data_IF_367545837314
#
_entry.id   IF_367545837314
#
_cell.length_a   1.000
_cell.length_b   1.000
_cell.length_c   1.000
_cell.angle_alpha   90.00
_cell.angle_beta   90.00
_cell.angle_gamma   90.00
#
_symmetry.space_group_name_H-M   'P 1'
#
loop_
_entity.id
_entity.type
_entity.pdbx_description
1 polymer ?
#
# COMPACT_ATOMS: atom_id res chain seq x y z
N UNK A 1 58.30 8.22 -48.50
CA UNK A 1 56.90 7.83 -47.93
C UNK A 1 56.07 8.34 -49.18
N UNK A 2 55.18 7.11 -49.81
CA UNK A 2 54.42 7.68 -50.86
C UNK A 2 53.48 7.92 -50.53
N UNK A 3 52.73 8.88 -51.85
CA UNK A 3 51.44 8.99 -52.10
C UNK A 3 50.41 8.54 -51.48
N UNK A 4 50.52 7.64 -51.67
CA UNK A 4 49.19 6.26 -51.10
C UNK A 4 49.65 5.84 -49.87
N UNK A 5 50.92 5.73 -48.91
CA UNK A 5 50.88 5.20 -47.64
C UNK A 5 50.16 7.00 -46.97
N UNK A 6 50.36 8.06 -47.66
CA UNK A 6 49.43 9.08 -46.64
C UNK A 6 47.95 9.45 -46.72
N UNK A 7 47.72 9.06 -47.84
CA UNK A 7 46.11 8.71 -47.93
C UNK A 7 45.50 7.52 -47.27
N UNK A 8 45.97 6.44 -47.86
CA UNK A 8 45.58 5.39 -46.53
C UNK A 8 45.53 5.73 -44.89
N UNK A 9 46.56 6.22 -44.72
CA UNK A 9 46.62 7.11 -43.04
C UNK A 9 45.91 7.88 -42.85
N UNK A 10 45.39 8.87 -43.52
CA UNK A 10 44.03 9.86 -43.30
C UNK A 10 43.10 9.27 -43.21
N UNK A 11 42.63 8.25 -44.09
CA UNK A 11 41.49 7.68 -44.20
C UNK A 11 41.46 6.94 -42.92
N UNK A 12 42.57 5.83 -42.30
CA UNK A 12 42.59 5.07 -41.19
C UNK A 12 42.20 5.86 -39.92
N UNK A 13 42.50 6.96 -39.68
CA UNK A 13 42.49 8.20 -38.66
C UNK A 13 40.96 8.91 -38.98
N UNK A 14 40.54 8.92 -40.18
CA UNK A 14 38.94 9.53 -40.22
C UNK A 14 38.43 8.31 -39.81
N UNK A 15 38.31 7.03 -40.11
CA UNK A 15 37.74 5.90 -39.44
C UNK A 15 37.74 5.89 -38.27
N UNK A 16 38.65 6.44 -37.68
CA UNK A 16 38.97 6.15 -36.10
C UNK A 16 38.43 6.77 -35.66
N UNK A 17 38.32 8.20 -35.87
CA UNK A 17 37.60 9.27 -35.70
C UNK A 17 35.93 9.17 -35.39
N UNK A 18 35.46 8.47 -36.38
CA UNK A 18 33.60 8.42 -36.84
C UNK A 18 33.58 7.61 -35.73
N UNK A 19 34.28 6.17 -35.63
CA UNK A 19 34.16 5.39 -34.60
C UNK A 19 34.02 5.67 -33.25
N UNK A 20 34.88 6.43 -33.05
CA UNK A 20 35.37 6.87 -31.57
C UNK A 20 34.30 8.22 -31.02
N UNK A 21 33.24 9.00 -32.29
CA UNK A 21 32.35 9.78 -32.10
C UNK A 21 31.10 9.10 -32.37
N UNK A 22 30.93 7.72 -32.84
CA UNK A 22 29.91 7.07 -32.55
C UNK A 22 29.51 6.00 -31.06
N UNK A 23 30.53 5.73 -30.74
CA UNK A 23 30.74 5.31 -29.15
C UNK A 23 30.36 6.28 -28.20
N UNK A 24 31.21 7.39 -28.07
CA UNK A 24 30.88 8.52 -27.55
C UNK A 24 29.48 8.85 -27.52
N UNK A 25 28.72 9.60 -28.61
CA UNK A 25 27.30 9.28 -28.78
C UNK A 25 26.83 8.48 -28.33
N UNK A 26 26.74 6.85 -28.60
CA UNK A 26 25.97 6.29 -27.97
C UNK A 26 26.27 5.86 -26.14
N UNK A 27 27.63 6.60 -26.05
CA UNK A 27 27.07 6.06 -24.34
C UNK A 27 26.89 7.60 -23.70
N UNK A 28 26.74 8.51 -24.43
CA UNK A 28 26.29 9.87 -23.72
C UNK A 28 24.52 9.41 -23.86
N UNK A 29 23.91 8.78 -24.50
CA UNK A 29 22.57 8.71 -25.01
C UNK A 29 22.24 7.49 -23.66
N UNK A 30 23.39 6.61 -23.56
CA UNK A 30 23.27 5.61 -22.58
C UNK A 30 23.06 6.10 -21.19
N UNK A 31 24.06 6.66 -21.00
CA UNK A 31 24.02 7.47 -19.54
C UNK A 31 22.97 8.60 -19.18
N UNK A 32 22.27 9.17 -20.16
CA UNK A 32 21.10 10.12 -19.96
C UNK A 32 20.08 9.07 -19.64
N UNK A 33 19.75 7.82 -20.35
CA UNK A 33 18.84 7.09 -20.51
C UNK A 33 18.85 6.37 -18.59
N UNK A 34 19.51 6.30 -18.39
CA UNK A 34 20.58 5.55 -17.24
C UNK A 34 19.67 6.65 -16.33
N UNK A 35 20.26 7.85 -16.36
CA UNK A 35 20.01 9.25 -15.12
C UNK A 35 18.31 9.51 -14.77
N UNK A 36 17.77 9.01 -16.43
CA UNK A 36 16.21 9.10 -16.18
C UNK A 36 15.68 7.73 -15.39
N UNK A 37 15.97 6.67 -15.81
CA UNK A 37 15.84 5.11 -14.77
C UNK A 37 15.68 5.69 -13.73
N UNK A 38 16.89 6.10 -12.93
CA UNK A 38 16.98 6.43 -11.58
C UNK A 38 16.16 7.09 -11.22
N UNK A 39 15.71 8.44 -11.30
CA UNK A 39 15.02 9.58 -11.10
C UNK A 39 13.79 8.56 -10.61
N UNK A 40 13.67 7.95 -11.83
CA UNK A 40 11.74 7.29 -11.74
C UNK A 40 12.39 6.13 -10.51
N UNK A 41 13.11 5.32 -10.53
CA UNK A 41 13.67 4.58 -9.40
C UNK A 41 13.24 5.11 -7.68
N UNK A 42 14.15 6.58 -7.86
CA UNK A 42 13.87 7.56 -6.68
C UNK A 42 12.49 8.14 -6.28
N UNK A 43 11.43 8.29 -7.46
CA UNK A 43 10.63 8.46 -7.17
C UNK A 43 9.75 6.86 -6.73
N UNK A 44 9.72 5.77 -7.22
CA UNK A 44 9.42 4.85 -6.97
C UNK A 44 9.32 4.63 -5.41
N UNK A 45 10.49 4.45 -5.13
CA UNK A 45 11.15 4.00 -3.74
C UNK A 45 10.51 4.85 -2.78
N UNK A 46 10.41 6.27 -3.15
CA UNK A 46 9.52 7.22 -2.22
C UNK A 46 7.68 6.66 -2.12
N UNK A 47 7.20 5.98 -3.55
CA UNK A 47 5.82 5.68 -3.28
C UNK A 47 5.84 4.69 -2.57
N UNK A 48 6.68 3.55 -3.06
CA UNK A 48 6.45 2.14 -2.00
C UNK A 48 6.71 2.77 -0.68
N UNK A 49 7.71 2.87 0.10
CA UNK A 49 7.76 3.58 1.66
C UNK A 49 6.78 4.11 1.98
N UNK A 50 5.91 5.20 1.08
CA UNK A 50 4.35 5.37 1.86
C UNK A 50 3.77 4.43 1.72
N UNK A 51 3.94 3.82 0.59
CA UNK A 51 2.40 2.86 0.36
C UNK A 51 2.67 1.73 1.67
N UNK A 52 3.75 1.46 2.16
CA UNK A 52 4.34 0.37 3.33
C UNK A 52 3.69 0.96 3.92
N UNK A 53 3.77 2.47 4.98
CA UNK A 53 3.77 3.15 5.74
C UNK A 53 2.36 3.12 6.12
N UNK A 54 1.29 3.22 4.62
CA UNK A 54 0.05 3.41 4.70
C UNK A 54 -0.93 1.88 5.38
N UNK A 55 0.09 1.08 4.70
CA UNK A 55 -0.51 0.01 4.63
C UNK A 55 -0.18 -0.64 6.83
N UNK A 56 0.76 -0.52 6.94
CA UNK A 56 1.13 -0.47 8.17
C UNK A 56 0.37 -0.21 9.55
N UNK A 57 0.19 1.67 9.00
CA UNK A 57 -0.76 2.08 9.85
C UNK A 57 -2.17 1.61 9.80
N UNK A 58 -3.21 1.35 8.85
CA UNK A 58 -4.48 1.07 8.30
C UNK A 58 -4.39 -0.58 9.00
N UNK A 59 -3.45 -1.36 9.13
CA UNK A 59 -3.65 -3.00 9.66
C UNK A 59 -3.63 -2.68 11.74
N UNK A 60 -2.68 -1.39 11.74
CA UNK A 60 -2.75 -1.33 13.34
C UNK A 60 -4.02 -0.54 13.64
N UNK A 61 -4.87 0.28 12.92
CA UNK A 61 -6.51 0.56 12.93
C UNK A 61 -7.14 -0.10 13.13
N UNK A 62 -7.23 -1.15 11.85
CA UNK A 62 -8.12 -2.27 12.19
C UNK A 62 -7.95 -3.16 13.20
N UNK A 63 -7.25 -3.30 13.57
CA UNK A 63 -6.65 -4.26 14.71
C UNK A 63 -7.16 -3.66 16.32
N UNK A 64 -6.69 -2.58 16.16
CA UNK A 64 -7.26 -1.37 17.21
C UNK A 64 -8.56 -1.22 17.81
N UNK A 65 -9.34 -1.00 16.40
CA UNK A 65 -10.75 -1.33 16.20
C UNK A 65 -11.28 -2.53 16.56
N UNK A 66 -11.13 -3.57 16.01
CA UNK A 66 -11.52 -4.94 16.22
C UNK A 66 -11.32 -4.92 17.78
N UNK A 67 -9.96 -4.65 18.32
CA UNK A 67 -10.20 -4.89 19.07
C UNK A 67 -11.13 -4.38 20.39
N UNK A 68 -11.15 -3.07 20.52
CA UNK A 68 -12.60 -2.46 20.96
C UNK A 68 -13.64 -2.87 20.37
N UNK A 69 -14.00 -3.45 19.48
CA UNK A 69 -15.35 -4.11 19.25
C UNK A 69 -15.33 -5.46 19.83
N UNK A 70 -14.19 -6.09 20.33
CA UNK A 70 -14.43 -7.39 21.01
C UNK A 70 -14.81 -6.60 22.55
N UNK A 71 -13.86 -5.84 22.69
CA UNK A 71 -13.95 -5.51 24.50
C UNK A 71 -15.44 -4.72 24.83
N UNK A 72 -16.10 -4.50 23.79
CA UNK A 72 -18.01 -3.91 23.60
C UNK A 72 -18.46 -5.33 23.47
N UNK A 73 -18.28 -5.93 22.87
CA UNK A 73 -19.23 -7.40 22.90
C UNK A 73 -18.90 -8.05 23.79
N UNK A 74 -18.48 -8.84 24.43
CA UNK A 74 -17.66 -9.52 26.05
C UNK A 74 -18.64 -8.08 27.00
N UNK A 75 -18.40 -7.25 27.27
CA UNK A 75 -18.99 -6.10 28.10
C UNK A 75 -20.94 -6.27 27.65
N UNK A 76 -21.12 -6.49 26.51
CA UNK A 76 -22.37 -6.14 26.07
C UNK A 76 -23.09 -7.60 26.95
N UNK A 77 -22.58 -8.64 26.39
CA UNK A 77 -22.77 -10.63 27.00
C UNK A 77 -22.80 -10.75 28.60
N UNK A 78 -22.06 -9.99 29.06
CA UNK A 78 -22.49 -9.74 30.64
C UNK A 78 -23.32 -8.83 30.89
N UNK A 79 -23.71 -7.82 30.57
CA UNK A 79 -25.19 -6.75 30.58
C UNK A 79 -26.47 -7.99 30.17
N UNK A 80 -25.97 -8.83 28.66
CA UNK A 80 -27.22 -9.96 28.54
C UNK A 80 -27.47 -10.73 29.83
N UNK A 81 -26.13 -11.40 30.46
CA UNK A 81 -26.79 -12.49 31.02
C UNK A 81 -27.36 -12.01 32.48
N UNK A 82 -26.61 -10.88 32.81
CA UNK A 82 -27.47 -10.16 33.92
C UNK A 82 -29.01 -9.75 34.01
N UNK A 83 -28.99 -9.58 32.45
CA UNK A 83 -30.97 -8.66 32.22
C UNK A 83 -31.74 -9.95 32.06
N UNK A 84 -31.18 -10.99 31.57
CA UNK A 84 -31.78 -12.35 31.71
C UNK A 84 -31.85 -13.06 32.55
N UNK A 85 -31.17 -13.15 33.86
CA UNK A 85 -30.84 -13.56 35.40
C UNK A 85 -31.86 -12.59 36.05
N UNK A 86 -31.85 -11.29 35.76
CA UNK A 86 -32.95 -10.59 36.68
C UNK A 86 -34.76 -10.64 35.95
N UNK A 87 -34.53 -10.59 34.67
CA UNK A 87 -35.93 -10.89 33.98
C UNK A 87 -36.80 -12.31 34.39
N UNK A 88 -35.87 -13.45 34.37
CA UNK A 88 -35.99 -14.74 34.88
C UNK A 88 -36.44 -14.77 36.37
N UNK A 89 -35.92 -13.64 37.83
CA UNK A 89 -36.10 -13.69 38.80
C UNK A 89 -37.23 -12.91 38.86
N UNK A 90 -37.68 -11.89 38.25
CA UNK A 90 -38.87 -11.09 38.14
C UNK A 90 -40.18 -11.91 37.91
N UNK A 91 -40.00 -12.72 36.83
CA UNK A 91 -40.99 -13.76 36.59
C UNK A 91 -41.21 -15.01 37.28
N UNK A 92 -40.32 -15.50 38.01
CA UNK A 92 -40.34 -17.11 38.94
C UNK A 92 -41.04 -15.86 40.27
N UNK A 93 -41.36 -14.60 40.72
CA UNK A 93 -41.60 -13.98 41.62
C UNK A 93 -40.78 -14.11 42.65
N UNK A 94 -39.22 -14.68 42.67
CA UNK A 94 -38.43 -14.57 43.68
C UNK A 94 -38.01 -12.81 44.62
N UNK A 95 -38.06 -11.89 43.40
CA UNK A 95 -37.79 -10.48 43.65
C UNK A 95 -39.03 -9.80 44.72
N UNK A 96 -38.34 -9.45 45.79
CA UNK A 96 -39.79 -9.14 46.62
C UNK A 96 -40.65 -7.87 46.57
N UNK A 97 -41.73 -7.54 46.79
CA UNK A 97 -42.39 -6.75 46.23
C UNK A 97 -42.04 -5.73 46.22
N UNK A 98 -41.26 -5.01 47.58
CA UNK A 98 -40.98 -4.14 47.94
C UNK A 98 -39.59 -3.49 46.87
N UNK A 99 -39.31 -4.61 46.34
CA UNK A 99 -37.62 -4.00 45.51
C UNK A 99 -38.36 -4.17 44.08
N UNK A 100 -39.26 -4.97 43.26
CA UNK A 100 -39.43 -4.95 41.97
C UNK A 100 -39.18 -3.77 41.72
N UNK A 101 -39.79 -2.33 41.98
CA UNK A 101 -39.79 -0.74 40.97
C UNK A 101 -38.19 -0.83 40.65
N UNK A 102 -36.98 -1.03 41.82
CA UNK A 102 -36.18 -0.88 41.92
C UNK A 102 -35.21 -2.19 41.09
N UNK A 103 -35.87 -3.69 40.77
CA UNK A 103 -35.48 -4.39 39.99
C UNK A 103 -35.69 -4.34 38.38
N UNK A 104 -36.95 -3.37 38.31
CA UNK A 104 -37.59 -3.40 36.65
C UNK A 104 -36.77 -2.06 35.91
N UNK A 105 -36.28 -0.86 37.35
CA UNK A 105 -35.50 0.11 37.01
C UNK A 105 -34.45 -0.62 36.36
N UNK A 106 -33.35 -1.20 36.83
CA UNK A 106 -32.37 -1.96 36.72
C UNK A 106 -32.42 -2.63 34.94
N UNK A 107 -33.60 -3.69 35.10
CA UNK A 107 -33.69 -4.34 33.81
C UNK A 107 -33.54 -2.87 32.86
N UNK A 108 -34.42 -2.26 33.07
CA UNK A 108 -34.74 -1.31 31.87
C UNK A 108 -33.05 -0.73 31.50
N UNK A 109 -32.32 -0.28 32.51
CA UNK A 109 -31.09 0.58 32.22
C UNK A 109 -30.10 -0.71 31.10
N UNK A 110 -29.98 -1.87 31.85
CA UNK A 110 -29.28 -2.99 30.94
C UNK A 110 -29.73 -3.25 29.77
N UNK A 111 -31.24 -3.19 29.50
CA UNK A 111 -31.28 -3.28 28.28
C UNK A 111 -31.31 -2.12 27.72
N UNK A 112 -31.23 -0.56 27.88
CA UNK A 112 -30.87 0.19 27.10
C UNK A 112 -29.53 0.51 26.98
N UNK A 113 -28.26 -0.22 27.98
CA UNK A 113 -27.39 -0.44 27.77
C UNK A 113 -26.77 -1.21 26.50
N UNK A 114 -27.17 -2.55 26.19
CA UNK A 114 -26.98 -3.72 25.14
C UNK A 114 -27.58 -2.90 23.93
N UNK A 115 -28.57 -2.21 24.22
CA UNK A 115 -28.99 -1.60 22.61
C UNK A 115 -27.99 -0.53 22.30
N UNK A 116 -27.59 0.69 23.19
CA UNK A 116 -26.24 1.47 22.98
C UNK A 116 -24.92 0.71 22.41
N UNK A 117 -24.57 -0.57 22.92
CA UNK A 117 -23.56 -1.08 22.37
C UNK A 117 -23.60 -1.88 20.92
N UNK A 118 -25.14 -2.27 21.06
CA UNK A 118 -25.13 -2.78 19.60
C UNK A 118 -24.77 -1.58 18.06
N UNK A 119 -25.28 -0.24 18.60
CA UNK A 119 -25.37 1.05 17.34
C UNK A 119 -25.36 1.85 18.37
N UNK A 120 -23.94 3.50 18.66
CA UNK A 120 -24.29 4.05 19.20
C UNK A 120 -23.60 4.95 18.03
N UNK A 121 -24.27 5.44 17.02
CA UNK A 121 -23.53 6.72 16.10
C UNK A 121 -23.43 7.88 16.90
N UNK A 122 -22.21 8.36 16.10
CA UNK A 122 -21.95 10.16 16.71
C UNK A 122 -22.96 10.81 15.91
N UNK A 123 -23.54 11.74 16.72
CA UNK A 123 -24.62 12.33 16.23
C UNK A 123 -23.83 13.94 15.66
N UNK A 124 -22.71 13.92 15.63
CA UNK A 124 -22.05 15.27 13.98
C UNK A 124 -21.83 14.10 12.46
N UNK A 125 -21.75 12.89 12.95
CA UNK A 125 -21.07 11.80 11.90
C UNK A 125 -22.07 10.66 11.92
N UNK A 126 -22.85 10.37 11.43
CA UNK A 126 -23.39 9.31 11.65
C UNK A 126 -22.56 8.05 11.20
N UNK A 127 -21.48 8.35 10.56
CA UNK A 127 -20.65 7.08 9.61
C UNK A 127 -19.63 6.97 10.68
N UNK A 128 -19.56 7.45 11.97
CA UNK A 128 -18.90 7.22 12.84
C UNK A 128 -19.34 6.69 14.16
N UNK A 129 -19.34 6.48 15.39
CA UNK A 129 -19.60 6.03 16.47
C UNK A 129 -18.88 4.70 17.05
N UNK A 130 -19.13 4.86 18.42
CA UNK A 130 -18.67 3.72 19.43
C UNK A 130 -19.54 2.20 19.75
N UNK A 131 -20.50 2.25 19.18
CA UNK A 131 -21.52 0.84 18.56
C UNK A 131 -20.67 -0.14 17.58
N UNK A 132 -20.98 -0.91 18.00
CA UNK A 132 -20.48 -2.44 17.42
C UNK A 132 -20.32 -2.53 15.69
N UNK A 133 -21.80 -2.17 15.98
CA UNK A 133 -22.36 -1.64 14.18
C UNK A 133 -21.17 -0.64 13.63
N UNK A 134 -20.87 0.14 14.12
CA UNK A 134 -20.17 1.20 13.79
C UNK A 134 -18.47 1.16 13.77
N UNK A 135 -17.74 0.03 14.63
CA UNK A 135 -17.06 -0.08 15.01
C UNK A 135 -16.57 -1.28 13.90
N UNK A 136 -17.08 -2.18 13.60
CA UNK A 136 -17.20 -2.87 12.56
C UNK A 136 -17.00 -2.35 11.30
N UNK A 137 -17.76 -0.99 11.22
CA UNK A 137 -17.90 -0.67 9.80
C UNK A 137 -16.21 0.22 9.58
N UNK A 138 -15.91 0.80 10.48
CA UNK A 138 -15.05 1.36 10.77
C UNK A 138 -13.49 0.41 10.77
N UNK A 139 -13.48 -0.68 11.37
CA UNK A 139 -12.18 -1.63 11.13
C UNK A 139 -12.44 -2.15 8.94
N UNK A 140 -13.63 -2.12 8.89
CA UNK A 140 -13.45 -3.03 7.50
C UNK A 140 -13.25 -1.75 6.62
N UNK A 141 -13.18 -0.56 6.65
CA UNK A 141 -12.66 0.62 6.45
C UNK A 141 -11.20 0.62 6.27
N UNK A 142 -10.84 0.33 7.32
CA UNK A 142 -9.26 0.23 7.77
C UNK A 142 -8.79 -1.08 6.88
N UNK A 143 -9.41 -2.01 6.94
CA UNK A 143 -8.99 -3.49 5.75
C UNK A 143 -8.95 -2.96 4.10
N UNK A 144 -10.37 -2.61 4.02
CA UNK A 144 -10.11 -2.23 2.48
C UNK A 144 -8.82 -1.02 2.21
N UNK A 145 -8.59 -0.13 3.28
CA UNK A 145 -7.63 0.85 2.76
C UNK A 145 -6.35 -0.11 3.01
N UNK A 146 -6.09 -0.78 3.93
CA UNK A 146 -4.87 -1.80 3.72
C UNK A 146 -4.45 -2.10 2.60
N UNK A 147 -5.72 -3.24 2.06
CA UNK A 147 -5.74 -3.91 0.82
C UNK A 147 -5.12 -3.02 -0.41
N UNK A 148 -5.89 -1.90 0.17
CA UNK A 148 -5.39 -0.79 -1.19
C UNK A 148 -3.88 -0.28 -1.26
N UNK A 149 -3.32 -0.16 -0.22
CA UNK A 149 -2.36 0.29 0.14
C UNK A 149 -1.51 -0.85 -0.01
N UNK A 150 -1.51 -2.43 0.06
CA UNK A 150 -0.94 -3.59 -0.40
C UNK A 150 -0.42 -3.68 -1.68
N UNK A 151 -1.69 -3.15 -2.67
CA UNK A 151 -1.89 -3.45 -3.65
C UNK A 151 -0.85 -2.21 -4.74
N UNK A 152 -0.76 -0.84 -3.89
CA UNK A 152 0.42 -0.01 -4.47
C UNK A 152 1.52 -0.63 -4.13
N UNK A 153 2.27 -1.13 -3.13
CA UNK A 153 3.25 -1.31 -2.42
C UNK A 153 3.99 -2.61 -3.44
N UNK A 154 2.84 -3.58 -4.01
CA UNK A 154 3.40 -4.73 -4.92
C UNK A 154 3.83 -4.14 -5.97
N UNK A 155 3.33 -2.98 -6.61
CA UNK A 155 3.40 -2.58 -7.54
C UNK A 155 4.97 -1.84 -8.11
N UNK A 156 5.08 -1.13 -6.44
CA UNK A 156 6.54 -0.63 -6.47
C UNK A 156 7.87 -1.42 -6.29
N UNK A 157 7.28 -2.67 -6.03
CA UNK A 157 8.41 -3.60 -5.60
C UNK A 157 8.79 -4.49 -6.69
N UNK A 158 8.03 -4.41 -7.85
CA UNK A 158 7.95 -4.90 -8.75
C UNK A 158 8.77 -4.10 -9.64
N UNK A 159 8.17 -2.78 -9.70
CA UNK A 159 8.98 -1.33 -10.38
C UNK A 159 10.46 -1.49 -9.70
N UNK A 160 10.81 -1.66 -9.12
CA UNK A 160 12.14 -1.29 -7.89
C UNK A 160 13.04 -2.31 -9.05
N UNK A 161 12.57 -3.77 -8.95
CA UNK A 161 13.45 -4.59 -9.03
C UNK A 161 13.22 -4.88 -10.47
N UNK A 162 12.86 -3.93 -11.56
CA UNK A 162 13.17 -3.90 -12.79
C UNK A 162 13.72 -3.14 -13.19
N UNK A 163 13.44 -1.98 -12.50
CA UNK A 163 14.40 -0.80 -12.93
C UNK A 163 15.92 -0.78 -12.06
N UNK A 164 15.61 -1.53 -10.86
CA UNK A 164 17.56 -1.29 -10.70
C UNK A 164 18.11 -2.52 -11.58
N UNK A 165 17.75 -3.80 -12.63
CA UNK A 165 18.02 -4.42 -12.92
C UNK A 165 18.02 -3.75 -14.28
N UNK A 166 17.23 -2.93 -14.98
CA UNK A 166 17.57 -2.01 -16.16
C UNK A 166 18.67 -1.28 -16.10
N UNK A 167 18.99 -0.49 -14.88
CA UNK A 167 20.42 0.31 -14.37
C UNK A 167 21.63 -0.35 -14.67
N UNK A 168 22.03 -1.83 -14.13
CA UNK A 168 22.74 -2.84 -13.95
C UNK A 168 23.25 -3.20 -15.37
N UNK A 169 21.82 -3.35 -16.03
CA UNK A 169 22.07 -3.42 -17.66
C UNK A 169 22.71 -2.50 -18.08
N UNK A 170 22.10 -1.22 -18.19
CA UNK A 170 22.56 0.10 -18.55
C UNK A 170 24.00 0.49 -18.76
N UNK A 171 24.58 0.14 -17.76
CA UNK A 171 25.79 0.33 -16.84
C UNK A 171 26.90 -0.68 -18.08
N UNK A 172 26.17 -1.92 -17.82
CA UNK A 172 27.30 -3.28 -18.86
C UNK A 172 27.02 -2.37 -20.08
N UNK A 173 25.93 -2.01 -20.76
CA UNK A 173 26.08 -1.77 -21.83
C UNK A 173 26.72 -0.14 -22.21
N UNK A 174 26.90 0.49 -21.21
CA UNK A 174 28.03 1.51 -21.76
C UNK A 174 29.75 0.67 -22.17
N UNK A 175 30.13 0.30 -20.82
CA UNK A 175 31.07 -0.25 -21.31
C UNK A 175 31.38 -1.48 -22.68
N UNK A 176 30.27 -2.12 -22.50
CA UNK A 176 30.61 -2.95 -23.57
C UNK A 176 30.37 -2.59 -25.04
N UNK A 177 29.71 -1.26 -25.32
CA UNK A 177 29.26 -0.62 -26.41
C UNK A 177 28.37 -0.97 -27.35
N UNK A 178 27.40 -1.95 -26.30
CA UNK A 178 26.41 -3.02 -26.74
C UNK A 178 25.03 -2.57 -27.03
N UNK A 179 24.43 -2.66 -27.46
CA UNK A 179 22.91 -1.99 -28.33
C UNK A 179 21.99 -2.58 -28.00
N UNK A 180 22.32 -4.51 -27.79
CA UNK A 180 21.13 -5.09 -27.28
C UNK A 180 21.38 -5.07 -26.22
N UNK A 181 22.16 -4.93 -24.91
CA UNK A 181 21.98 -4.79 -23.80
C UNK A 181 21.53 -3.54 -23.68
N UNK A 182 21.71 -2.60 -24.00
CA UNK A 182 21.07 -1.25 -24.18
C UNK A 182 19.64 -1.01 -24.17
N UNK A 183 19.23 -1.70 -25.69
CA UNK A 183 17.68 -1.92 -25.68
C UNK A 183 16.63 -3.56 -24.65
N UNK A 184 17.87 -3.90 -23.99
CA UNK A 184 17.01 -5.04 -23.06
C UNK A 184 16.97 -3.94 -21.83
N UNK A 185 18.14 -3.40 -21.69
CA UNK A 185 18.02 -1.77 -20.59
C UNK A 185 16.99 -1.39 -20.45
N UNK A 186 16.72 -0.53 -21.54
CA UNK A 186 15.64 0.15 -21.94
C UNK A 186 13.91 -0.27 -21.92
N UNK A 187 14.32 -1.28 -22.44
CA UNK A 187 12.71 -2.37 -21.89
C UNK A 187 12.21 -2.96 -20.70
N UNK A 188 13.07 -3.17 -19.86
CA UNK A 188 12.74 -3.04 -18.54
C UNK A 188 12.49 -1.97 -17.57
N UNK A 189 13.44 -1.25 -18.36
CA UNK A 189 13.29 -0.16 -17.22
C UNK A 189 11.86 0.86 -17.47
N UNK A 190 11.52 0.74 -19.64
CA UNK A 190 9.93 0.91 -19.52
C UNK A 190 8.72 0.11 -18.56
N UNK A 191 9.30 -1.10 -18.71
CA UNK A 191 8.13 -1.89 -17.70
C UNK A 191 8.26 -1.14 -16.25
N UNK A 192 9.46 -1.23 -15.83
CA UNK A 192 9.35 -0.64 -14.64
C UNK A 192 8.80 0.76 -14.22
N UNK A 193 9.12 1.44 -14.94
CA UNK A 193 8.52 2.96 -15.11
C UNK A 193 6.66 2.80 -15.30
N UNK A 194 6.34 1.87 -16.26
CA UNK A 194 4.76 1.46 -15.98
C UNK A 194 4.21 1.10 -14.97
N UNK A 195 5.06 -0.05 -14.42
CA UNK A 195 4.62 -0.11 -12.88
C UNK A 195 4.82 0.47 -12.05
N UNK A 196 5.53 1.53 -11.73
CA UNK A 196 5.81 2.87 -11.17
C UNK A 196 4.86 4.08 -11.08
N UNK A 197 4.22 4.20 -12.60
CA UNK A 197 3.04 4.69 -12.68
C UNK A 197 1.74 4.35 -11.93
N UNK A 198 1.79 2.55 -12.35
CA UNK A 198 0.25 1.72 -11.76
C UNK A 198 0.38 1.83 -10.60
N UNK A 199 1.33 1.80 -9.36
CA UNK A 199 1.60 1.89 -8.04
C UNK A 199 0.97 3.25 -7.37
N UNK A 200 0.62 4.46 -8.40
CA UNK A 200 0.32 5.69 -7.85
C UNK A 200 -1.12 6.11 -8.42
N UNK A 201 -1.67 4.96 -9.59
CA UNK A 201 -3.14 5.47 -10.07
C UNK A 201 -3.54 3.98 -10.08
N UNK A 202 -3.25 2.92 -9.75
CA UNK A 202 -3.98 1.80 -9.80
C UNK A 202 -4.91 1.45 -10.78
N UNK A 203 -3.91 1.89 -11.94
CA UNK A 203 -5.19 1.72 -13.68
C UNK A 203 -5.20 0.72 -13.98
N UNK A 204 -4.71 -0.78 -13.48
CA UNK A 204 -4.64 -1.81 -13.59
C UNK A 204 -4.55 -2.59 -12.36
N UNK A 205 -5.37 -3.70 -12.38
CA UNK A 205 -4.83 -4.72 -11.25
C UNK A 205 -3.70 -5.49 -11.59
N UNK A 206 -3.03 -5.72 -10.63
CA UNK A 206 -2.06 -6.67 -10.85
C UNK A 206 -2.41 -7.69 -9.81
N UNK A 207 -2.23 -8.98 -9.65
CA UNK A 207 -2.20 -10.23 -9.22
C UNK A 207 -1.41 -10.08 -7.90
#
# INVERSE_FOLDING_TARGET
MDSTDAADLIAEIHEDRAENQAAESFRNRAALMIAVLAAVLAVGGLGGGNATDDMIENNIKASDTWAFYQAKNVRQTMYKIEAEKLKTSLAAGIVPPAERPSAEARLRDYESTIARYDSEPDPNDPSKGEGKKELSATAKGYEAAFEQAARRDNNFDFAEVLLQLALVLGSVAILAVNRWILITSAALGALGALLTLNGFFLLAPLP
#
